data_IF_446763209082
#
_entry.id   IF_446763209082
#
_cell.length_a   1.000
_cell.length_b   1.000
_cell.length_c   1.000
_cell.angle_alpha   90.00
_cell.angle_beta   90.00
_cell.angle_gamma   90.00
#
_symmetry.space_group_name_H-M   'P 1'
#
loop_
_entity.id
_entity.type
_entity.pdbx_description
1 polymer ?
#
# COMPACT_ATOMS: atom_id res chain seq x y z
N UNK A 1 -16.81 -1.30 18.52
CA UNK A 1 -16.20 -1.06 17.49
C UNK A 1 -14.65 -1.72 17.79
N UNK A 2 -14.04 -2.69 17.28
CA UNK A 2 -12.78 -2.61 17.74
C UNK A 2 -11.56 -1.50 16.97
N UNK A 3 -10.44 -1.40 17.82
CA UNK A 3 -9.47 -0.12 17.18
C UNK A 3 -8.90 -0.84 15.52
N UNK A 4 -8.74 -0.18 14.47
CA UNK A 4 -8.47 0.07 13.36
C UNK A 4 -6.81 -0.76 13.49
N UNK A 5 -6.51 -1.46 12.71
CA UNK A 5 -5.35 -1.91 12.97
C UNK A 5 -4.14 -0.88 12.35
N UNK A 6 -4.44 0.44 11.73
CA UNK A 6 -3.89 1.65 11.28
C UNK A 6 -4.72 2.30 10.77
N UNK A 7 -4.51 3.44 11.93
CA UNK A 7 -5.24 4.87 11.47
C UNK A 7 -4.52 5.88 10.95
N UNK A 8 -5.34 6.41 9.90
CA UNK A 8 -4.81 7.78 8.78
C UNK A 8 -4.73 8.71 9.95
N UNK A 9 -3.78 9.48 9.53
CA UNK A 9 -3.18 10.24 10.67
C UNK A 9 -2.64 11.41 9.95
N UNK A 10 -2.79 13.09 10.18
CA UNK A 10 -2.17 14.23 9.58
C UNK A 10 -1.26 14.03 9.08
N UNK A 11 -0.17 13.31 10.12
CA UNK A 11 1.19 13.06 9.65
C UNK A 11 1.66 12.77 8.35
N UNK A 12 0.69 11.40 7.85
CA UNK A 12 0.92 10.98 6.52
C UNK A 12 0.40 11.77 5.43
N UNK A 13 -0.66 12.96 5.71
CA UNK A 13 -0.64 13.61 4.57
C UNK A 13 0.44 14.18 3.81
N UNK A 14 0.49 14.73 2.70
CA UNK A 14 1.77 15.12 1.38
C UNK A 14 1.07 15.95 1.14
N UNK A 15 0.00 16.83 1.55
CA UNK A 15 -0.40 17.75 1.01
C UNK A 15 -1.41 17.69 -1.11
N UNK A 16 -1.41 16.63 -1.00
CA UNK A 16 -1.85 16.18 -2.33
C UNK A 16 -3.31 15.92 -2.55
N UNK A 17 -4.34 16.36 -2.25
CA UNK A 17 -5.47 15.82 -1.61
C UNK A 17 -6.15 14.21 -2.79
N UNK A 18 -5.34 14.34 -3.78
CA UNK A 18 -5.65 12.83 -5.01
C UNK A 18 -5.12 11.88 -4.23
N UNK A 19 -4.05 12.67 -3.49
CA UNK A 19 -2.87 11.50 -3.44
C UNK A 19 -2.90 10.96 -1.91
N UNK A 20 -3.39 11.69 -1.31
CA UNK A 20 -3.55 11.51 0.05
C UNK A 20 -5.05 10.48 0.44
N UNK A 21 -5.60 11.23 -0.59
CA UNK A 21 -6.90 9.86 -0.79
C UNK A 21 -6.97 8.49 -1.00
N UNK A 22 -5.86 8.18 -2.44
CA UNK A 22 -5.38 7.11 -2.25
C UNK A 22 -5.06 6.20 -1.22
N UNK A 23 -3.69 6.87 -0.65
CA UNK A 23 -2.91 6.50 0.34
C UNK A 23 -4.22 5.82 1.46
N UNK A 24 -5.04 6.59 1.54
CA UNK A 24 -6.45 6.37 2.67
C UNK A 24 -7.05 5.51 2.47
N UNK A 25 -7.37 5.01 0.99
CA UNK A 25 -8.03 4.31 0.27
C UNK A 25 -6.64 2.37 0.46
N UNK A 26 -5.87 2.73 0.35
CA UNK A 26 -4.80 1.74 0.41
C UNK A 26 -4.79 1.11 2.60
N UNK A 27 -4.77 1.86 3.37
CA UNK A 27 -4.33 2.00 4.77
C UNK A 27 -5.99 1.25 4.84
N UNK A 28 -7.44 1.60 4.27
CA UNK A 28 -8.49 0.86 4.58
C UNK A 28 -8.30 -0.66 4.51
N UNK A 29 -7.39 -0.95 2.80
CA UNK A 29 -7.17 -2.69 2.44
C UNK A 29 -6.55 -3.03 3.70
N UNK A 30 -5.60 -2.47 3.58
CA UNK A 30 -4.79 -3.22 5.35
C UNK A 30 -5.66 -3.09 6.55
N UNK A 31 -6.50 -2.70 6.55
CA UNK A 31 -7.00 -2.50 7.68
C UNK A 31 -8.52 -4.01 7.51
N UNK A 32 -8.96 -3.81 5.84
CA UNK A 32 -10.17 -4.55 6.05
C UNK A 32 -8.86 -6.35 5.65
N UNK A 33 -7.92 -6.21 5.47
CA UNK A 33 -7.36 -7.84 5.52
C UNK A 33 -7.09 -7.88 7.08
N UNK A 34 -6.39 -6.97 8.06
CA UNK A 34 -6.37 -7.17 9.42
C UNK A 34 -7.70 -7.53 9.96
N UNK A 35 -8.64 -7.35 9.77
CA UNK A 35 -10.17 -7.65 10.14
C UNK A 35 -10.59 -9.05 9.50
N UNK A 36 -10.59 -9.47 8.41
CA UNK A 36 -10.49 -10.20 7.99
C UNK A 36 -9.81 -11.93 8.34
N UNK A 37 -8.61 -11.39 8.76
CA UNK A 37 -7.40 -12.66 9.37
C UNK A 37 -7.91 -12.42 10.78
N UNK A 38 -8.51 -11.18 11.48
CA UNK A 38 -8.23 -11.31 13.22
C UNK A 38 -9.48 -12.54 13.32
N UNK A 39 -10.76 -12.27 12.00
CA UNK A 39 -12.08 -13.15 12.29
C UNK A 39 -11.82 -14.51 11.46
N UNK A 40 -10.82 -14.79 11.26
CA UNK A 40 -10.59 -16.25 10.82
C UNK A 40 -11.64 -16.17 9.47
N UNK A 41 -11.56 -15.47 8.93
CA UNK A 41 -12.59 -14.99 7.24
C UNK A 41 -12.01 -16.42 6.53
N UNK A 42 -12.80 -16.88 5.71
CA UNK A 42 -12.53 -17.80 4.68
C UNK A 42 -11.48 -17.19 3.31
N UNK A 43 -11.01 -18.39 2.97
CA UNK A 43 -9.72 -18.23 2.25
C UNK A 43 -9.64 -17.14 1.11
N UNK A 44 -11.58 -17.34 0.25
CA UNK A 44 -11.70 -16.48 -0.87
C UNK A 44 -11.61 -15.16 -0.46
N UNK A 45 -12.54 -14.83 0.71
CA UNK A 45 -12.49 -13.94 0.92
C UNK A 45 -11.65 -12.53 1.53
N UNK A 46 -10.43 -13.71 2.15
CA UNK A 46 -9.47 -13.17 2.28
C UNK A 46 -8.55 -12.52 0.93
N UNK A 47 -8.35 -14.09 0.07
CA UNK A 47 -7.57 -13.81 -1.56
C UNK A 47 -8.51 -12.46 -2.21
N UNK A 48 -9.56 -12.06 -2.20
CA UNK A 48 -10.30 -10.88 -2.71
C UNK A 48 -9.77 -9.75 -2.20
N UNK A 49 -9.85 -9.79 -0.79
CA UNK A 49 -8.77 -8.20 -0.26
C UNK A 49 -7.38 -8.22 -0.59
N UNK A 50 -6.99 -9.25 -0.71
CA UNK A 50 -5.48 -9.11 -1.07
C UNK A 50 -5.42 -8.76 -2.28
N UNK A 51 -6.22 -9.48 -3.10
CA UNK A 51 -6.32 -9.06 -4.83
C UNK A 51 -6.76 -7.60 -4.97
N UNK A 52 -7.83 -6.81 -4.39
CA UNK A 52 -8.09 -5.90 -4.51
C UNK A 52 -6.85 -4.91 -3.87
N UNK A 53 -6.31 -4.42 -2.48
CA UNK A 53 -4.98 -4.27 -2.60
C UNK A 53 -3.91 -3.99 -3.26
N UNK A 54 -3.80 -5.33 -3.82
CA UNK A 54 -2.83 -5.04 -4.98
C UNK A 54 -3.07 -4.64 -6.14
N UNK A 55 -4.07 -4.83 -6.73
CA UNK A 55 -4.94 -3.74 -8.02
C UNK A 55 -5.14 -2.53 -7.21
N UNK A 56 -5.33 -1.86 -6.18
CA UNK A 56 -5.62 -0.70 -5.61
C UNK A 56 -4.23 -0.07 -5.62
N UNK A 57 -3.08 -0.68 -4.93
CA UNK A 57 -1.80 0.11 -4.64
C UNK A 57 -1.21 0.01 -6.48
N UNK A 58 -1.50 -0.66 -7.74
CA UNK A 58 -1.22 -0.57 -8.90
C UNK A 58 -1.37 0.84 -9.87
N UNK A 59 -2.52 0.85 -8.94
CA UNK A 59 -3.29 2.09 -9.82
C UNK A 59 -2.90 3.16 -9.35
N UNK A 60 -2.62 2.74 -8.16
CA UNK A 60 -2.06 4.31 -6.87
C UNK A 60 -0.54 4.75 -7.80
N UNK A 61 0.29 3.30 -7.59
CA UNK A 61 1.66 3.92 -8.44
C UNK A 61 2.14 3.94 -9.45
N UNK A 62 0.93 3.56 -10.24
CA UNK A 62 0.81 4.13 -12.26
C UNK A 62 0.60 5.37 -12.13
N UNK A 63 -0.44 5.88 -11.46
CA UNK A 63 -0.80 7.63 -11.07
C UNK A 63 0.42 8.04 -10.84
N UNK A 64 0.98 7.87 -9.74
CA UNK A 64 2.25 8.75 -9.23
C UNK A 64 3.14 8.53 -10.42
N UNK A 65 3.70 7.26 -11.21
CA UNK A 65 4.54 7.67 -12.19
C UNK A 65 4.52 7.95 -13.21
N UNK A 66 3.22 8.20 -13.66
CA UNK A 66 2.41 9.01 -15.11
C UNK A 66 2.94 10.77 -14.38
N UNK A 67 3.18 11.33 -13.00
CA UNK A 67 3.27 12.45 -12.60
C UNK A 67 4.65 12.72 -12.55
N UNK A 68 5.79 11.35 -12.36
CA UNK A 68 6.94 11.60 -12.34
C UNK A 68 7.26 12.11 -14.37
N UNK A 69 6.98 10.70 -15.31
CA UNK A 69 6.97 11.51 -16.47
C UNK A 69 6.54 12.45 -17.09
N UNK A 70 5.77 13.20 -16.19
CA UNK A 70 5.17 14.17 -17.09
C UNK A 70 6.06 15.67 -16.33
N UNK A 71 6.33 15.38 -15.25
CA UNK A 71 7.14 16.59 -14.73
C UNK A 71 8.91 15.66 -14.79
N UNK A 72 9.25 15.36 -15.42
CA UNK A 72 10.32 14.29 -15.04
C UNK A 72 11.26 14.53 -14.42
N UNK A 73 11.06 13.96 -12.84
CA UNK A 73 11.03 13.49 -11.84
C UNK A 73 12.40 12.78 -11.51
N UNK A 74 13.18 13.68 -11.43
CA UNK A 74 15.30 12.88 -11.36
C UNK A 74 15.12 11.42 -10.39
N UNK A 75 14.46 10.83 -9.78
CA UNK A 75 14.33 9.88 -9.27
C UNK A 75 13.14 9.01 -9.22
N UNK A 76 12.57 8.94 -10.66
CA UNK A 76 11.86 8.30 -10.82
C UNK A 76 11.99 6.41 -11.31
N UNK A 77 13.17 6.33 -11.14
CA UNK A 77 13.99 4.74 -11.64
C UNK A 77 13.98 4.18 -10.47
N UNK A 78 14.72 4.65 -9.07
CA UNK A 78 14.71 4.65 -7.88
C UNK A 78 12.91 4.20 -7.20
N UNK A 79 12.34 5.16 -7.19
CA UNK A 79 11.03 5.45 -6.60
C UNK A 79 10.00 4.29 -7.02
N UNK A 80 9.94 4.04 -8.46
CA UNK A 80 9.59 2.82 -9.57
C UNK A 80 10.21 1.37 -8.59
N UNK A 81 10.90 1.58 -8.34
CA UNK A 81 11.82 0.46 -7.70
C UNK A 81 11.36 -0.17 -7.02
N UNK A 82 10.37 0.47 -5.69
CA UNK A 82 10.33 0.77 -4.43
C UNK A 82 8.93 0.48 -4.91
N UNK A 83 8.05 0.28 -5.69
CA UNK A 83 6.39 0.02 -6.06
C UNK A 83 7.13 -1.27 -6.10
N UNK A 84 7.68 -1.52 -7.39
CA UNK A 84 7.57 -2.81 -8.29
C UNK A 84 8.05 -3.81 -6.84
N UNK A 85 8.48 -3.78 -6.34
CA UNK A 85 8.76 -4.66 -4.92
C UNK A 85 8.38 -4.89 -3.72
N UNK A 86 7.29 -3.57 -3.52
CA UNK A 86 5.80 -4.06 -2.97
C UNK A 86 4.77 -4.57 -3.83
N UNK A 87 4.82 -4.80 -4.62
CA UNK A 87 3.76 -5.55 -5.34
C UNK A 87 4.33 -6.78 -5.93
N UNK A 88 5.71 -6.75 -5.84
CA UNK A 88 5.76 -8.51 -5.68
C UNK A 88 6.11 -9.12 -4.66
N UNK A 89 6.23 -8.05 -3.21
CA UNK A 89 6.04 -9.07 -1.95
C UNK A 89 4.15 -9.18 -1.50
N UNK A 90 3.44 -8.38 -2.67
CA UNK A 90 1.73 -8.65 -2.43
C UNK A 90 1.89 -10.32 -2.76
N UNK A 91 2.36 -10.16 -3.97
CA UNK A 91 2.15 -11.54 -4.90
C UNK A 91 2.55 -12.60 -3.86
N UNK A 92 4.11 -12.57 -3.48
CA UNK A 92 4.75 -14.02 -2.60
C UNK A 92 3.44 -14.45 -1.43
N UNK A 93 2.70 -12.99 -0.98
CA UNK A 93 2.13 -13.43 0.23
C UNK A 93 0.67 -14.06 -0.64
N UNK A 94 0.15 -13.88 -1.67
CA UNK A 94 -1.18 -14.15 -2.06
C UNK A 94 -0.76 -15.33 -2.64
N UNK A 95 0.48 -16.15 -3.73
CA UNK A 95 0.82 -17.25 -3.89
C UNK A 95 1.36 -18.08 -2.31
N UNK A 96 1.69 -17.69 -1.44
CA UNK A 96 2.36 -18.15 0.11
C UNK A 96 0.65 -19.05 0.30
N UNK A 97 -0.38 -17.73 0.55
CA UNK A 97 -1.94 -17.66 1.12
C UNK A 97 -2.35 -18.99 0.34
N UNK A 98 -2.75 -18.67 -0.96
CA UNK A 98 -3.29 -19.70 -1.75
C UNK A 98 -2.66 -21.63 -1.57
N UNK A 99 -1.72 -21.40 -1.60
CA UNK A 99 -1.33 -22.93 -0.81
C UNK A 99 -1.32 -23.30 0.29
N UNK A 100 -1.06 -22.28 1.19
CA UNK A 100 -1.44 -22.99 2.67
C UNK A 100 -1.67 -21.76 3.43
N UNK A 101 -2.99 -21.56 3.57
CA UNK A 101 -3.87 -20.44 4.44
C UNK A 101 -3.11 -20.06 5.81
N UNK A 102 -2.12 -20.57 6.50
CA UNK A 102 -1.75 -20.37 7.52
C UNK A 102 -0.67 -19.64 7.62
N UNK A 103 0.03 -19.24 5.97
CA UNK A 103 0.98 -18.26 6.15
C UNK A 103 0.86 -16.57 6.00
N UNK A 104 -0.62 -16.09 5.78
CA UNK A 104 -0.91 -15.05 6.19
C UNK A 104 -0.50 -15.09 7.78
N UNK A 105 -0.07 -13.53 8.56
CA UNK A 105 0.51 -13.88 9.30
C UNK A 105 0.74 -12.33 10.05
N UNK A 106 0.84 -11.98 11.34
CA UNK A 106 0.34 -10.82 11.73
C UNK A 106 2.11 -9.81 11.23
N UNK A 107 3.46 -10.70 10.81
CA UNK A 107 4.27 -10.22 10.12
C UNK A 107 4.09 -9.55 8.54
N UNK A 108 3.03 -10.21 8.06
CA UNK A 108 2.79 -9.70 6.82
C UNK A 108 1.97 -8.61 6.98
N UNK A 109 0.74 -8.19 7.97
CA UNK A 109 0.44 -7.18 7.83
C UNK A 109 1.09 -5.97 8.57
N UNK A 110 2.35 -6.31 9.60
CA UNK A 110 2.71 -5.38 9.80
C UNK A 110 4.05 -4.60 8.92
N UNK A 111 4.51 -5.54 8.01
CA UNK A 111 5.18 -5.39 6.41
C UNK A 111 4.72 -4.52 5.80
N UNK A 112 3.13 -4.59 5.47
CA UNK A 112 2.27 -3.46 4.64
C UNK A 112 2.04 -2.42 4.88
N UNK A 113 1.50 -2.13 6.60
CA UNK A 113 1.72 -1.28 7.29
C UNK A 113 3.00 -0.17 7.19
N UNK A 114 4.23 -0.54 7.85
CA UNK A 114 5.59 -0.39 7.78
C UNK A 114 6.17 0.48 6.44
N UNK A 115 5.58 -0.46 5.60
CA UNK A 115 6.26 -0.10 3.88
C UNK A 115 5.57 0.76 3.73
N UNK A 116 4.20 1.12 3.90
CA UNK A 116 3.88 2.13 3.30
C UNK A 116 3.62 3.13 4.22
N UNK A 117 4.05 3.32 5.78
CA UNK A 117 4.22 4.46 6.36
C UNK A 117 5.58 5.20 6.18
N UNK A 118 6.81 4.43 5.80
CA UNK A 118 8.07 4.56 5.14
C UNK A 118 8.25 5.17 3.96
N UNK A 119 7.66 4.73 3.44
CA UNK A 119 7.79 5.49 2.04
C UNK A 119 6.67 6.20 1.47
N UNK A 120 5.61 6.66 2.25
CA UNK A 120 4.62 8.21 2.49
C UNK A 120 6.14 8.88 2.70
N UNK A 121 6.46 8.60 4.30
CA UNK A 121 7.47 9.31 4.64
C UNK A 121 8.42 9.65 3.70
N UNK A 122 9.24 9.21 3.63
CA UNK A 122 10.76 9.29 3.01
C UNK A 122 10.46 9.62 0.95
N UNK A 123 9.53 8.48 0.30
CA UNK A 123 9.40 8.76 -0.69
C UNK A 123 8.95 10.03 -1.08
N UNK A 124 7.27 10.17 -1.52
CA UNK A 124 6.03 10.60 -1.34
C UNK A 124 6.55 12.05 -1.38
N UNK A 125 6.67 12.32 -0.28
CA UNK A 125 6.59 13.46 0.66
C UNK A 125 8.25 14.37 -0.47
N UNK A 126 8.88 13.69 -1.00
CA UNK A 126 10.25 14.07 -1.25
C UNK A 126 10.12 14.38 -2.94
N UNK A 127 8.67 13.45 -3.81
CA UNK A 127 8.40 14.38 -5.08
C UNK A 127 7.80 15.42 -4.82
N UNK A 128 6.73 15.14 -3.73
CA UNK A 128 5.43 16.19 -4.16
C UNK A 128 6.28 17.60 -3.53
N UNK A 129 7.85 17.77 -2.91
CA UNK A 129 8.24 18.78 -2.90
C UNK A 129 8.66 19.22 -3.96
N UNK A 130 9.39 18.46 -4.82
CA UNK A 130 9.70 18.61 -6.27
C UNK A 130 9.20 19.24 -6.81
N UNK A 131 7.77 18.28 -7.32
CA UNK A 131 6.61 18.38 -8.53
C UNK A 131 5.90 19.71 -8.05
N UNK A 132 5.22 19.73 -7.11
CA UNK A 132 4.23 20.79 -6.22
C UNK A 132 4.84 22.29 -5.86
N UNK A 133 6.01 22.77 -6.45
CA UNK A 133 6.32 24.17 -5.61
C UNK A 133 5.41 25.38 -6.11
#
# INVERSE_FOLDING_TARGET
>A
MEKPFMSWSKEYEIGVPEIDSQHMKIVDYINELYIAFMNKTHVEKLSQIIDGLKNYSQQHFTYEEMLFQQYSYALTKEHKKEHDLFIEKINEFSDSYKRNPNTLTFQVLYFLQKWLIDHIAQSDKKYVAQLFK
#
